data_IF_765129985545
#
_entry.id   IF_765129985545
#
_cell.length_a   1.000
_cell.length_b   1.000
_cell.length_c   1.000
_cell.angle_alpha   90.00
_cell.angle_beta   90.00
_cell.angle_gamma   90.00
#
_symmetry.space_group_name_H-M   'P 1'
#
loop_
_entity.id
_entity.type
_entity.pdbx_description
1 polymer ?
#
# COMPACT_ATOMS: atom_id res chain seq x y z
N UNK A 1 67.77 3.61 -9.94
CA UNK A 1 66.71 2.25 -8.95
C UNK A 1 65.56 3.66 -9.08
N UNK A 2 64.69 2.82 -10.48
CA UNK A 2 63.49 3.02 -10.76
C UNK A 2 62.11 2.07 -10.50
N UNK A 3 61.63 2.56 -9.55
CA UNK A 3 60.30 1.57 -9.24
C UNK A 3 59.70 2.35 -7.96
N UNK A 4 58.81 3.43 -7.87
CA UNK A 4 57.43 3.65 -6.86
C UNK A 4 57.14 4.78 -7.45
N UNK A 5 56.31 5.53 -9.02
CA UNK A 5 55.44 6.02 -8.96
C UNK A 5 54.33 5.55 -9.94
N UNK A 6 54.24 4.28 -10.05
CA UNK A 6 52.81 3.46 -10.97
C UNK A 6 52.03 3.28 -10.20
N UNK A 7 51.88 2.76 -8.84
CA UNK A 7 51.12 2.24 -7.84
C UNK A 7 50.15 3.05 -7.20
N UNK A 8 50.29 4.28 -6.93
CA UNK A 8 49.39 5.26 -6.51
C UNK A 8 48.08 5.41 -7.00
N UNK A 9 48.57 5.86 -8.46
CA UNK A 9 47.26 6.37 -9.84
C UNK A 9 46.49 4.97 -10.17
N UNK A 10 47.22 3.70 -10.48
CA UNK A 10 46.27 3.10 -10.28
C UNK A 10 45.07 2.67 -9.46
N UNK A 11 45.56 2.95 -7.96
CA UNK A 11 44.61 2.61 -7.54
C UNK A 11 43.48 3.35 -6.81
N UNK A 12 43.60 4.65 -6.86
CA UNK A 12 43.04 5.83 -7.60
C UNK A 12 41.99 5.96 -8.65
N UNK A 13 42.26 5.33 -9.82
CA UNK A 13 41.79 4.67 -10.89
C UNK A 13 40.41 3.89 -10.80
N UNK A 14 41.27 2.64 -9.90
CA UNK A 14 40.49 1.50 -9.41
C UNK A 14 38.91 1.72 -8.90
N UNK A 15 39.80 2.66 -7.73
CA UNK A 15 38.58 2.94 -6.53
C UNK A 15 37.07 3.74 -7.12
N UNK A 16 37.74 4.82 -7.96
CA UNK A 16 36.76 5.48 -8.97
C UNK A 16 36.01 4.85 -9.63
N UNK A 17 36.12 3.53 -10.84
CA UNK A 17 35.78 2.79 -11.83
C UNK A 17 34.86 2.16 -10.76
N UNK A 18 34.99 1.52 -9.88
CA UNK A 18 34.67 0.84 -8.60
C UNK A 18 33.29 0.95 -7.74
N UNK A 19 33.72 2.12 -7.75
CA UNK A 19 33.23 2.86 -6.52
C UNK A 19 32.13 4.24 -7.20
N UNK A 20 32.69 4.49 -8.07
CA UNK A 20 31.24 5.79 -8.15
C UNK A 20 30.06 4.71 -8.66
N UNK A 21 29.59 3.83 -8.52
CA UNK A 21 28.49 3.59 -9.58
C UNK A 21 27.17 2.87 -9.04
N UNK A 22 27.76 2.29 -7.41
CA UNK A 22 26.99 1.66 -6.64
C UNK A 22 25.81 2.31 -5.91
N UNK A 23 25.77 3.85 -5.46
CA UNK A 23 24.94 4.48 -4.38
C UNK A 23 23.77 5.01 -5.08
N UNK A 24 23.34 5.11 -6.56
CA UNK A 24 22.48 5.67 -7.23
C UNK A 24 21.24 4.76 -7.26
N UNK A 25 21.17 3.53 -7.27
CA UNK A 25 19.92 2.59 -7.26
C UNK A 25 19.53 2.40 -5.82
N UNK A 26 20.53 2.04 -4.79
CA UNK A 26 20.24 1.13 -3.59
C UNK A 26 19.20 2.09 -2.99
N UNK A 27 19.19 3.68 -3.00
CA UNK A 27 18.12 4.48 -2.33
C UNK A 27 16.32 4.75 -2.93
N UNK A 28 16.66 4.68 -4.27
CA UNK A 28 15.54 4.57 -5.15
C UNK A 28 14.71 3.26 -4.84
N UNK A 29 14.31 2.97 -3.73
CA UNK A 29 12.81 2.13 -4.04
C UNK A 29 11.97 2.83 -3.99
N UNK A 30 11.13 2.63 -4.62
CA UNK A 30 9.90 3.85 -4.57
C UNK A 30 9.25 4.03 -3.45
N UNK A 31 9.16 2.56 -2.45
CA UNK A 31 8.56 2.28 -1.38
C UNK A 31 9.03 3.40 -0.32
N UNK A 32 10.39 3.54 -0.67
CA UNK A 32 10.39 4.74 1.21
C UNK A 32 10.17 6.29 0.90
N UNK A 33 10.50 6.46 -0.28
CA UNK A 33 9.59 8.07 -0.60
C UNK A 33 8.03 8.06 -0.47
N UNK A 34 7.36 7.21 -1.13
CA UNK A 34 6.15 7.42 -0.90
C UNK A 34 6.12 7.10 0.29
N UNK A 35 6.39 6.15 1.29
CA UNK A 35 6.15 5.69 2.67
C UNK A 35 6.11 7.13 3.70
N UNK A 36 7.18 7.61 3.38
CA UNK A 36 7.66 9.03 4.17
C UNK A 36 6.85 9.98 3.68
N UNK A 37 6.40 10.43 2.57
CA UNK A 37 5.22 11.05 2.11
C UNK A 37 3.76 10.42 2.14
N UNK A 38 3.85 9.21 2.47
CA UNK A 38 2.35 8.66 3.32
C UNK A 38 2.22 9.44 4.75
N UNK A 39 3.42 9.30 5.68
CA UNK A 39 3.41 9.23 7.05
C UNK A 39 3.39 11.19 7.27
N UNK A 40 4.22 11.49 6.83
CA UNK A 40 3.70 13.17 6.29
C UNK A 40 2.36 13.67 6.22
N UNK A 41 1.69 12.99 5.19
CA UNK A 41 0.51 12.87 4.61
C UNK A 41 -0.61 13.08 6.03
N UNK A 42 -0.36 11.74 6.77
CA UNK A 42 -1.16 10.93 7.95
C UNK A 42 -0.91 12.11 9.31
N UNK A 43 0.28 12.79 9.40
CA UNK A 43 0.51 13.96 10.28
C UNK A 43 -0.11 15.68 10.26
N UNK A 44 -0.03 16.03 8.79
CA UNK A 44 -1.09 16.56 8.56
C UNK A 44 -2.49 16.55 8.34
N UNK A 45 -2.90 15.61 8.40
CA UNK A 45 -4.48 15.18 8.34
C UNK A 45 -4.67 15.35 10.30
N UNK A 46 -3.73 14.35 10.98
CA UNK A 46 -4.49 14.03 12.74
C UNK A 46 -4.18 15.74 12.82
N UNK A 47 -2.99 16.52 12.57
CA UNK A 47 -2.83 17.99 12.58
C UNK A 47 -4.41 19.09 12.56
N UNK A 48 -4.85 18.60 11.21
CA UNK A 48 -5.98 19.43 10.79
C UNK A 48 -7.36 18.82 11.69
N UNK A 49 -7.37 17.66 11.62
CA UNK A 49 -8.43 16.93 12.54
C UNK A 49 -8.07 18.06 13.92
N UNK A 50 -7.17 17.68 14.61
CA UNK A 50 -6.93 18.11 15.54
C UNK A 50 -7.20 19.60 16.49
N UNK A 51 -6.77 20.48 15.14
CA UNK A 51 -7.41 21.50 14.50
C UNK A 51 -9.23 22.15 14.90
N UNK A 52 -9.74 20.78 14.20
CA UNK A 52 -11.16 20.85 13.65
C UNK A 52 -11.93 20.87 14.91
N UNK A 53 -10.97 20.59 16.14
CA UNK A 53 -11.49 19.72 17.17
C UNK A 53 -11.90 18.23 17.45
N UNK A 54 -11.66 17.81 16.52
CA UNK A 54 -11.86 16.54 16.11
C UNK A 54 -10.76 15.40 17.36
N UNK A 55 -11.04 15.66 18.50
CA UNK A 55 -10.32 14.88 19.15
C UNK A 55 -10.10 13.50 18.80
N UNK A 56 -8.85 13.14 18.58
CA UNK A 56 -8.89 11.26 18.93
C UNK A 56 -9.55 10.41 19.72
N UNK A 57 -10.46 10.19 19.25
CA UNK A 57 -10.71 9.20 20.51
C UNK A 57 -10.36 8.10 20.77
N UNK A 58 -8.95 8.08 21.54
CA UNK A 58 -8.75 6.39 21.80
C UNK A 58 -8.95 5.88 22.18
N UNK A 59 -10.30 5.41 21.60
CA UNK A 59 -11.12 3.94 22.97
C UNK A 59 -9.62 3.22 22.96
N UNK A 60 -9.31 3.49 24.46
CA UNK A 60 -8.51 2.53 25.10
C UNK A 60 -9.55 1.12 25.38
N UNK A 61 -9.24 0.13 24.16
CA UNK A 61 -9.98 -0.97 24.48
C UNK A 61 -9.52 -1.40 25.88
N UNK A 62 -9.81 -1.99 26.85
CA UNK A 62 -8.97 -2.27 27.94
C UNK A 62 -9.06 -3.85 27.49
N UNK A 63 -9.56 -4.22 26.76
CA UNK A 63 -9.70 -5.92 26.24
C UNK A 63 -8.77 -6.10 25.74
N UNK A 64 -7.75 -7.15 25.56
CA UNK A 64 -6.89 -7.87 24.86
C UNK A 64 -7.47 -8.02 23.29
N UNK A 65 -7.30 -7.49 22.47
CA UNK A 65 -7.84 -7.90 21.60
C UNK A 65 -8.13 -9.39 21.18
N UNK A 66 -9.30 -9.78 20.86
CA UNK A 66 -9.97 -10.85 20.87
C UNK A 66 -8.83 -12.02 20.14
N UNK A 67 -8.57 -12.89 20.36
CA UNK A 67 -8.08 -14.08 19.69
C UNK A 67 -8.30 -14.58 18.21
N UNK A 68 -7.84 -15.33 17.48
CA UNK A 68 -8.81 -15.57 16.02
C UNK A 68 -9.64 -16.87 15.90
N UNK A 69 -9.74 -17.40 16.68
CA UNK A 69 -10.96 -18.12 16.99
C UNK A 69 -11.61 -17.89 18.18
N UNK A 70 -11.66 -16.61 18.84
CA UNK A 70 -12.86 -15.68 19.04
C UNK A 70 -13.67 -14.74 17.86
N UNK A 71 -12.28 -14.03 17.25
CA UNK A 71 -13.04 -13.39 16.05
C UNK A 71 -13.70 -14.42 14.99
N UNK A 72 -13.47 -15.60 15.08
CA UNK A 72 -13.94 -16.38 14.42
C UNK A 72 -15.51 -17.12 14.49
N UNK A 73 -15.30 -17.01 15.99
CA UNK A 73 -16.90 -17.51 16.51
C UNK A 73 -17.44 -16.06 16.30
N UNK A 74 -17.31 -14.95 17.11
CA UNK A 74 -18.21 -13.70 16.46
C UNK A 74 -18.67 -14.07 15.26
N UNK A 75 -17.84 -13.77 14.19
CA UNK A 75 -17.87 -13.87 12.65
C UNK A 75 -19.52 -15.01 12.40
N UNK A 76 -19.17 -16.18 13.28
CA UNK A 76 -20.06 -16.75 13.02
C UNK A 76 -21.42 -16.70 13.30
N UNK A 77 -21.38 -16.04 14.84
CA UNK A 77 -22.89 -15.47 15.45
C UNK A 77 -23.04 -14.55 14.65
N UNK A 78 -22.27 -13.43 14.17
CA UNK A 78 -22.74 -12.33 13.32
C UNK A 78 -23.73 -12.91 12.08
N UNK A 79 -23.44 -13.91 11.39
CA UNK A 79 -24.09 -14.07 10.22
C UNK A 79 -25.01 -15.06 10.76
N UNK A 80 -25.53 -15.46 12.03
CA UNK A 80 -26.50 -16.05 12.30
C UNK A 80 -27.56 -15.07 13.06
N UNK A 81 -26.92 -14.38 13.31
CA UNK A 81 -27.85 -12.94 14.04
C UNK A 81 -28.33 -12.54 12.63
N UNK A 82 -27.30 -11.99 11.70
CA UNK A 82 -28.11 -11.20 10.50
C UNK A 82 -29.08 -12.43 9.82
N UNK A 83 -29.20 -13.76 9.94
CA UNK A 83 -30.53 -14.49 9.34
C UNK A 83 -29.46 -14.87 7.64
N UNK A 84 -28.14 -14.91 7.51
CA UNK A 84 -27.55 -15.26 6.72
C UNK A 84 -27.55 -16.49 6.83
N UNK A 85 -27.17 -17.06 7.67
CA UNK A 85 -27.05 -18.82 7.46
C UNK A 85 -28.10 -19.27 8.77
N UNK A 86 -28.57 -20.56 8.81
CA UNK A 86 -29.44 -21.03 9.67
C UNK A 86 -28.93 -22.55 9.68
N UNK A 87 -29.26 -23.46 10.81
CA UNK A 87 -28.79 -24.54 11.60
C UNK A 87 -30.11 -25.06 11.32
N UNK A 88 -30.27 -26.25 10.33
CA UNK A 88 -31.13 -27.32 9.94
C UNK A 88 -31.34 -28.12 11.31
N UNK A 89 -32.76 -29.01 11.81
CA UNK A 89 -33.31 -30.06 12.19
C UNK A 89 -31.65 -30.88 12.16
N UNK A 90 -30.81 -31.01 10.99
CA UNK A 90 -29.73 -32.27 10.98
C UNK A 90 -28.26 -31.63 12.15
N UNK A 91 -28.36 -30.93 12.56
CA UNK A 91 -27.29 -29.70 12.66
C UNK A 91 -26.40 -29.37 11.50
N UNK A 92 -26.95 -29.20 10.36
CA UNK A 92 -26.15 -28.23 8.98
C UNK A 92 -26.76 -27.10 8.74
N UNK A 93 -25.16 -26.19 9.11
CA UNK A 93 -25.40 -25.26 8.65
C UNK A 93 -25.60 -24.86 7.02
N UNK A 94 -27.12 -24.56 6.90
CA UNK A 94 -27.65 -24.14 5.54
C UNK A 94 -27.60 -22.56 5.53
N UNK A 95 -26.93 -22.00 4.28
CA UNK A 95 -26.99 -20.41 3.68
C UNK A 95 -28.40 -20.12 3.00
N UNK A 96 -28.88 -19.04 3.70
CA UNK A 96 -29.62 -18.62 3.35
C UNK A 96 -29.79 -18.22 1.98
N UNK A 97 -30.76 -17.27 1.46
CA UNK A 97 -31.50 -16.52 0.44
C UNK A 97 -30.44 -15.47 0.19
N UNK A 98 -30.76 -14.72 1.61
CA UNK A 98 -30.21 -13.63 1.78
C UNK A 98 -28.84 -13.71 2.23
N UNK A 99 -27.97 -14.75 2.85
CA UNK A 99 -26.88 -14.95 2.96
C UNK A 99 -26.02 -14.89 1.68
N UNK A 100 -26.69 -15.64 0.21
CA UNK A 100 -26.24 -15.65 -0.71
C UNK A 100 -26.12 -14.66 -1.26
N UNK A 101 -27.05 -13.79 -1.10
CA UNK A 101 -27.40 -11.99 -1.80
C UNK A 101 -26.10 -11.53 -1.49
N UNK A 102 -25.95 -11.53 -0.20
CA UNK A 102 -24.64 -10.78 0.63
C UNK A 102 -23.55 -10.92 0.13
N UNK A 103 -23.21 -12.66 0.27
CA UNK A 103 -21.78 -12.87 -0.86
C UNK A 103 -21.82 -12.85 -2.29
N UNK A 104 -22.79 -12.68 -2.76
CA UNK A 104 -22.17 -11.97 -4.40
C UNK A 104 -22.60 -10.76 -4.17
N UNK A 105 -22.77 -10.02 -3.52
CA UNK A 105 -22.55 -8.43 -3.36
C UNK A 105 -21.58 -7.97 -3.28
N UNK A 106 -20.63 -8.77 -1.95
CA UNK A 106 -19.22 -8.24 -1.62
C UNK A 106 -18.33 -8.89 -2.44
N UNK A 107 -18.52 -9.85 -2.91
CA UNK A 107 -17.55 -10.70 -4.59
C UNK A 107 -17.32 -9.47 -5.39
N UNK A 108 -18.90 -9.11 -5.80
CA UNK A 108 -18.97 -8.03 -6.72
C UNK A 108 -18.45 -6.57 -6.61
N UNK A 109 -18.42 -6.26 -4.84
CA UNK A 109 -17.59 -5.09 -4.29
C UNK A 109 -16.17 -4.72 -4.86
N UNK A 110 -15.83 -6.60 -4.58
CA UNK A 110 -14.33 -6.77 -4.61
C UNK A 110 -14.11 -6.67 -6.21
N UNK A 111 -14.64 -7.40 -6.63
CA UNK A 111 -13.92 -7.29 -7.70
C UNK A 111 -14.30 -5.82 -8.75
N UNK A 112 -15.45 -4.87 -8.63
CA UNK A 112 -15.40 -3.54 -8.87
C UNK A 112 -14.30 -2.61 -8.32
N UNK A 113 -13.68 -3.12 -7.19
CA UNK A 113 -12.78 -2.46 -6.29
C UNK A 113 -11.52 -2.52 -6.86
N UNK A 114 -11.25 -3.63 -7.24
CA UNK A 114 -10.02 -3.88 -7.93
C UNK A 114 -9.93 -3.59 -9.72
N UNK A 115 -10.92 -3.50 -10.07
CA UNK A 115 -11.32 -2.62 -11.62
C UNK A 115 -10.78 -1.64 -11.19
N UNK A 116 -11.22 -0.69 -10.44
CA UNK A 116 -11.10 0.86 -9.85
C UNK A 116 -9.87 1.27 -9.89
N UNK A 117 -9.18 0.49 -8.71
CA UNK A 117 -7.57 0.29 -9.27
C UNK A 117 -6.88 -0.04 -9.99
N UNK A 118 -6.90 -0.54 -11.07
CA UNK A 118 -6.32 -0.47 -11.65
C UNK A 118 -6.63 0.50 -13.19
N UNK A 119 -7.95 0.71 -13.24
CA UNK A 119 -8.07 2.26 -13.98
C UNK A 119 -7.14 3.31 -13.23
N UNK A 120 -7.54 3.50 -12.18
CA UNK A 120 -6.43 4.26 -11.65
C UNK A 120 -5.04 4.83 -11.71
N UNK A 121 -4.71 3.23 -11.87
CA UNK A 121 -2.96 2.65 -12.10
C UNK A 121 -2.99 3.22 -13.76
N UNK A 122 -3.63 2.96 -14.47
CA UNK A 122 -3.87 3.08 -15.86
C UNK A 122 -3.63 4.47 -16.60
N UNK A 123 -4.64 5.15 -15.70
CA UNK A 123 -4.88 6.94 -15.67
C UNK A 123 -3.28 7.80 -15.25
N UNK A 124 -3.03 7.21 -14.23
CA UNK A 124 -1.59 7.82 -13.82
C UNK A 124 -0.76 7.47 -14.57
N UNK A 125 -0.49 6.24 -15.35
CA UNK A 125 0.83 5.63 -16.27
C UNK A 125 0.32 6.87 -17.34
N UNK A 126 -0.74 7.20 -18.41
CA UNK A 126 -0.73 7.62 -19.03
C UNK A 126 -0.67 9.30 -18.68
N UNK A 127 -0.66 10.02 -17.55
CA UNK A 127 -0.62 11.40 -17.09
C UNK A 127 0.77 11.13 -17.23
N UNK A 128 1.71 10.19 -16.66
CA UNK A 128 3.37 10.25 -17.14
C UNK A 128 3.53 10.16 -17.96
N UNK A 129 3.28 9.23 -19.23
CA UNK A 129 3.71 9.52 -20.24
C UNK A 129 3.03 10.94 -21.02
N UNK A 130 2.03 11.98 -21.04
CA UNK A 130 1.93 12.82 -21.14
C UNK A 130 2.89 13.84 -20.97
N UNK A 131 3.57 13.86 -19.19
CA UNK A 131 4.26 14.63 -18.83
C UNK A 131 5.54 14.63 -19.38
N UNK A 132 6.06 13.08 -19.55
CA UNK A 132 7.66 13.00 -20.65
C UNK A 132 7.13 13.47 -22.42
N UNK A 133 6.23 13.25 -22.67
CA UNK A 133 6.21 13.89 -24.23
C UNK A 133 6.40 15.59 -23.98
N UNK A 134 5.42 16.07 -23.56
CA UNK A 134 5.47 17.79 -23.05
C UNK A 134 6.46 17.92 -22.81
N UNK A 135 7.70 17.26 -22.24
CA UNK A 135 9.09 17.35 -21.82
C UNK A 135 9.97 17.38 -22.66
N UNK A 136 10.16 16.79 -23.02
CA UNK A 136 10.68 16.29 -24.44
C UNK A 136 10.66 17.15 -26.07
N UNK A 137 9.20 17.41 -25.95
CA UNK A 137 9.14 18.62 -27.07
C UNK A 137 9.58 20.35 -26.80
N UNK A 138 9.14 20.30 -25.14
CA UNK A 138 9.99 21.51 -24.85
C UNK A 138 11.32 21.43 -25.21
N UNK A 139 12.26 20.49 -25.11
CA UNK A 139 13.47 20.02 -24.99
C UNK A 139 14.41 19.98 -26.14
N UNK A 140 13.59 19.68 -27.33
CA UNK A 140 13.91 19.47 -28.84
C UNK A 140 13.69 21.09 -29.72
N UNK A 141 13.04 21.95 -28.61
CA UNK A 141 12.50 23.42 -29.22
C UNK A 141 13.50 24.49 -28.79
N UNK A 142 14.73 24.01 -28.35
CA UNK A 142 15.86 24.91 -27.90
C UNK A 142 16.79 24.48 -28.72
#
# INVERSE_FOLDING_TARGET
>A
MSETDKQQDTDALSSHLLGGKKHHDEEKNVETEEIQHLEKGTDYLTTLLLQQGVKETKTKSKKTPPKLDELKKMFVQNLLKAGYVTVDDKDRTILTDNGKKFLDNQTKNASIKVELAKLKNLEYRKSLERKTKSRSKKRKKK
#
